data_IF_804353946264
#
_entry.id   IF_804353946264
#
_cell.length_a   1.000
_cell.length_b   1.000
_cell.length_c   1.000
_cell.angle_alpha   90.00
_cell.angle_beta   90.00
_cell.angle_gamma   90.00
#
_symmetry.space_group_name_H-M   'P 1'
#
loop_
_entity.id
_entity.type
_entity.pdbx_description
1 polymer ?
#
# COMPACT_ATOMS: atom_id res chain seq x y z
N UNK A 1 2.30 18.55 -9.95
CA UNK A 1 2.32 18.27 -10.92
C UNK A 1 3.00 16.38 -10.53
N UNK A 2 3.75 16.30 -9.52
CA UNK A 2 4.08 15.14 -9.10
C UNK A 2 3.70 14.19 -8.13
N UNK A 3 2.52 14.78 -8.07
CA UNK A 3 1.09 14.15 -7.11
C UNK A 3 0.34 12.88 -8.47
N UNK A 4 0.14 13.90 -9.66
CA UNK A 4 -0.84 13.83 -10.43
C UNK A 4 -0.05 12.32 -11.41
N UNK A 5 1.33 12.23 -11.97
CA UNK A 5 2.23 11.45 -12.22
C UNK A 5 2.00 10.25 -11.79
N UNK A 6 2.37 9.94 -10.38
CA UNK A 6 2.57 9.19 -9.80
C UNK A 6 0.66 8.17 -9.62
N UNK A 7 -0.30 9.30 -9.60
CA UNK A 7 -1.49 8.44 -9.68
C UNK A 7 -1.93 8.45 -11.11
N UNK A 8 -1.53 8.71 -11.64
CA UNK A 8 -1.92 8.18 -13.65
C UNK A 8 -1.03 6.88 -13.52
N UNK A 9 0.06 7.15 -12.76
CA UNK A 9 1.36 5.72 -13.30
C UNK A 9 0.24 5.02 -12.94
N UNK A 10 -0.45 4.76 -11.37
CA UNK A 10 -1.03 4.12 -10.64
C UNK A 10 -1.93 3.32 -11.28
N UNK A 11 -3.00 4.36 -11.62
CA UNK A 11 -4.45 4.34 -12.78
C UNK A 11 -3.69 3.39 -13.90
N UNK A 12 -3.03 3.81 -14.67
CA UNK A 12 -2.03 3.51 -15.79
C UNK A 12 -2.20 1.48 -15.53
N UNK A 13 -1.21 1.41 -14.48
CA UNK A 13 -0.55 -0.07 -14.45
C UNK A 13 -1.71 -0.46 -13.75
N UNK A 14 -2.70 0.06 -12.90
CA UNK A 14 -3.73 -1.24 -12.50
C UNK A 14 -4.82 -0.93 -13.39
N UNK A 15 -5.17 -0.50 -14.22
CA UNK A 15 -5.80 -0.38 -15.99
C UNK A 15 -5.10 -1.77 -16.63
N UNK A 16 -3.64 -1.51 -16.67
CA UNK A 16 -2.86 -2.34 -17.66
C UNK A 16 -2.68 -3.88 -16.96
N UNK A 17 -3.10 -4.40 -15.66
CA UNK A 17 -2.85 -5.48 -15.12
C UNK A 17 -4.07 -5.66 -14.67
N UNK A 18 -5.44 -5.01 -14.88
CA UNK A 18 -6.95 -5.72 -14.85
C UNK A 18 -7.00 -6.20 -16.40
N UNK A 19 -6.83 -5.12 -16.97
CA UNK A 19 -7.15 -5.79 -18.78
C UNK A 19 -6.43 -7.12 -19.22
N UNK A 20 -5.21 -7.38 -18.56
CA UNK A 20 -4.72 -8.81 -18.61
C UNK A 20 -5.02 -10.06 -18.11
N UNK A 21 -5.93 -9.24 -17.05
CA UNK A 21 -6.55 -10.45 -16.31
C UNK A 21 -5.97 -11.62 -15.87
N UNK A 22 -4.42 -10.91 -15.22
CA UNK A 22 -3.75 -12.55 -14.88
C UNK A 22 -4.23 -12.91 -13.41
N UNK A 23 -5.33 -11.58 -12.75
CA UNK A 23 -6.00 -12.31 -11.09
C UNK A 23 -7.12 -12.85 -11.16
N UNK A 24 -7.74 -13.20 -12.16
CA UNK A 24 -9.27 -13.73 -12.56
C UNK A 24 -10.14 -13.11 -11.97
N UNK A 25 -9.45 -12.09 -11.18
CA UNK A 25 -10.86 -11.72 -9.49
C UNK A 25 -11.76 -10.94 -10.39
N UNK A 26 -12.23 -10.63 -11.58
CA UNK A 26 -13.26 -9.99 -12.66
C UNK A 26 -13.94 -10.79 -12.75
N UNK A 27 -13.81 -12.31 -13.02
CA UNK A 27 -14.34 -13.50 -13.59
C UNK A 27 -14.88 -13.72 -12.51
N UNK A 28 -13.98 -14.09 -11.44
CA UNK A 28 -14.36 -14.68 -9.78
C UNK A 28 -15.47 -13.97 -9.12
N UNK A 29 -15.21 -12.48 -9.24
CA UNK A 29 -16.45 -11.88 -8.95
C UNK A 29 -17.73 -11.39 -9.14
N UNK A 30 -17.64 -11.97 -10.84
CA UNK A 30 -18.58 -11.90 -11.73
C UNK A 30 -18.35 -10.04 -11.88
N UNK A 31 -17.64 -9.87 -11.96
CA UNK A 31 -17.63 -7.88 -12.25
C UNK A 31 -18.01 -7.83 -13.54
N UNK A 32 -19.03 -7.29 -13.78
CA UNK A 32 -19.94 -6.60 -14.96
C UNK A 32 -18.42 -5.43 -15.73
N UNK A 33 -18.27 -5.61 -17.05
CA UNK A 33 -17.33 -4.21 -17.82
C UNK A 33 -17.10 -2.98 -17.42
N UNK A 34 -18.80 -2.83 -17.43
CA UNK A 34 -19.19 -1.38 -16.95
C UNK A 34 -18.79 -0.82 -15.27
N UNK A 35 -18.63 -1.89 -14.57
CA UNK A 35 -17.84 -1.60 -13.00
C UNK A 35 -16.15 -1.74 -13.41
N UNK A 36 -16.08 -2.68 -13.97
CA UNK A 36 -14.33 -2.48 -14.49
C UNK A 36 -14.04 -1.17 -14.59
N UNK A 37 -14.65 -0.62 -16.09
CA UNK A 37 -14.10 0.51 -16.36
C UNK A 37 -14.20 1.93 -15.19
N UNK A 38 -15.53 1.56 -14.41
CA UNK A 38 -15.74 2.85 -13.40
C UNK A 38 -14.18 2.33 -12.36
N UNK A 39 -13.94 1.20 -12.06
CA UNK A 39 -12.98 1.33 -11.29
C UNK A 39 -11.52 1.87 -11.74
N UNK A 40 -11.49 1.41 -13.07
CA UNK A 40 -10.27 2.03 -13.62
C UNK A 40 -10.32 3.80 -13.63
N UNK A 41 -11.24 4.07 -14.07
CA UNK A 41 -11.84 6.43 -13.93
C UNK A 41 -11.43 6.22 -12.50
N UNK A 42 -11.90 5.60 -11.42
CA UNK A 42 -12.21 6.08 -10.15
C UNK A 42 -10.74 5.60 -9.34
N UNK A 43 -9.44 4.79 -9.55
CA UNK A 43 -8.48 4.43 -9.15
C UNK A 43 -7.30 5.76 -9.25
N UNK A 44 -7.39 6.95 -10.17
CA UNK A 44 -6.55 7.71 -9.53
C UNK A 44 -6.77 8.84 -8.57
N UNK A 45 -8.17 8.73 -8.59
CA UNK A 45 -8.87 9.70 -7.67
C UNK A 45 -8.58 9.20 -6.10
N UNK A 46 -8.56 7.29 -5.93
CA UNK A 46 -8.83 6.89 -5.44
C UNK A 46 -7.10 6.98 -4.19
N UNK A 47 -6.00 6.29 -5.82
CA UNK A 47 -4.49 7.08 -5.18
C UNK A 47 -4.14 7.92 -4.26
N UNK A 48 -5.09 9.21 -5.15
CA UNK A 48 -5.05 10.81 -4.54
C UNK A 48 -5.05 10.86 -3.66
N UNK A 49 -7.06 10.83 -2.92
CA UNK A 49 -7.32 10.40 -1.94
C UNK A 49 -6.49 9.97 -0.56
N UNK A 50 -5.90 8.64 -1.10
CA UNK A 50 -5.06 7.35 -0.13
C UNK A 50 -3.87 8.16 0.48
N UNK A 51 -3.35 9.01 -0.91
CA UNK A 51 -1.74 9.14 -0.40
C UNK A 51 -2.23 11.13 -0.01
N UNK A 52 -3.53 11.22 -0.33
CA UNK A 52 -3.50 12.73 0.57
C UNK A 52 -3.94 12.63 2.40
N UNK A 53 -4.52 11.19 2.21
CA UNK A 53 -4.66 10.91 3.54
C UNK A 53 -3.86 10.25 4.33
N UNK A 54 -2.72 9.61 3.92
CA UNK A 54 -1.68 9.20 4.50
C UNK A 54 -0.33 10.11 4.39
N UNK A 55 0.24 11.12 3.92
CA UNK A 55 0.00 12.44 3.93
C UNK A 55 -0.18 13.00 5.31
N UNK A 56 -1.14 13.28 5.54
CA UNK A 56 -2.13 14.21 6.48
C UNK A 56 -1.67 13.32 7.90
N UNK A 57 -2.02 11.73 8.17
CA UNK A 57 -1.53 10.97 8.95
C UNK A 57 -0.54 11.46 9.52
N UNK A 58 0.60 11.27 8.68
CA UNK A 58 2.37 11.44 8.76
C UNK A 58 2.52 12.84 9.12
N UNK A 59 1.97 13.88 8.66
CA UNK A 59 1.82 15.08 8.81
C UNK A 59 1.89 15.20 10.57
N UNK A 60 0.67 15.06 11.43
CA UNK A 60 0.33 15.57 12.01
C UNK A 60 1.26 14.43 13.38
N UNK A 61 1.95 13.43 13.03
CA UNK A 61 3.49 12.85 13.28
C UNK A 61 4.40 13.38 13.35
N UNK A 62 4.37 14.61 12.45
CA UNK A 62 5.61 15.02 11.37
C UNK A 62 5.47 16.20 13.00
N UNK A 63 4.25 17.69 13.34
CA UNK A 63 4.02 18.70 13.80
C UNK A 63 4.20 18.13 15.46
N UNK A 64 4.19 16.87 15.69
CA UNK A 64 4.35 16.48 17.39
C UNK A 64 5.45 16.48 17.64
N UNK A 65 6.50 15.76 16.30
CA UNK A 65 7.85 14.98 16.67
C UNK A 65 8.81 15.60 16.04
N UNK A 66 8.92 16.76 15.10
CA UNK A 66 9.61 17.36 14.73
C UNK A 66 9.18 18.94 14.65
N UNK A 67 10.48 19.28 16.20
CA UNK A 67 10.42 20.70 16.12
C UNK A 67 10.98 21.31 14.78
N UNK A 68 10.83 22.24 14.19
CA UNK A 68 10.92 22.83 13.21
C UNK A 68 9.87 22.88 11.71
N UNK A 69 9.02 21.79 11.96
CA UNK A 69 8.43 20.92 10.87
C UNK A 69 8.52 21.93 9.78
N UNK A 70 8.53 21.65 8.30
CA UNK A 70 8.01 22.50 7.29
C UNK A 70 6.43 21.97 6.91
N UNK A 71 5.69 22.70 6.20
CA UNK A 71 4.21 22.30 5.83
C UNK A 71 4.17 20.82 5.41
N UNK A 72 3.06 20.68 5.49
CA UNK A 72 2.10 19.57 4.66
C UNK A 72 3.26 18.71 3.02
N UNK A 73 2.66 20.04 2.47
CA UNK A 73 3.41 20.07 0.87
C UNK A 73 5.12 19.29 0.79
N UNK A 74 5.58 19.24 2.32
CA UNK A 74 6.79 18.74 2.18
C UNK A 74 6.82 17.02 2.74
N UNK A 75 5.85 17.35 3.73
CA UNK A 75 6.04 15.37 4.05
C UNK A 75 5.27 14.97 2.61
N UNK A 76 4.62 15.66 1.81
CA UNK A 76 3.41 15.16 0.44
C UNK A 76 4.15 14.66 -0.06
N UNK A 77 5.34 15.38 -0.61
CA UNK A 77 6.44 15.36 -1.52
C UNK A 77 7.27 14.23 -1.15
N UNK A 78 8.00 14.09 -0.12
CA UNK A 78 8.54 12.96 0.15
C UNK A 78 7.72 11.41 -0.15
N UNK A 79 6.46 11.25 0.62
CA UNK A 79 5.27 10.42 0.50
C UNK A 79 5.77 10.09 -0.95
N UNK A 80 5.22 10.69 -2.08
CA UNK A 80 5.26 10.65 -3.20
C UNK A 80 6.26 9.84 -3.92
N UNK A 81 7.51 10.67 -3.47
CA UNK A 81 9.07 10.21 -4.37
C UNK A 81 8.79 8.59 -3.34
N UNK A 82 8.41 8.38 -2.08
CA UNK A 82 8.63 7.07 -1.27
C UNK A 82 7.91 5.79 -2.05
N UNK A 83 6.30 6.36 -2.57
CA UNK A 83 5.31 6.00 -3.47
C UNK A 83 5.74 5.18 -4.81
N UNK A 84 7.19 6.23 -5.31
CA UNK A 84 7.75 5.45 -6.76
C UNK A 84 8.41 4.13 -6.57
N UNK A 85 8.80 3.41 -5.17
CA UNK A 85 9.35 2.18 -4.82
C UNK A 85 8.32 1.56 -5.01
N UNK A 86 6.76 1.82 -4.31
CA UNK A 86 5.73 0.84 -4.75
C UNK A 86 5.32 0.29 -6.25
N UNK A 87 5.92 1.76 -7.07
CA UNK A 87 5.53 1.13 -8.48
C UNK A 87 6.22 -0.19 -8.65
N UNK A 88 7.62 -0.76 -8.59
CA UNK A 88 8.48 -1.34 -9.08
C UNK A 88 7.46 -2.33 -8.23
N UNK A 89 7.03 -3.03 -7.36
CA UNK A 89 6.50 -3.88 -7.10
C UNK A 89 5.12 -4.49 -7.94
N UNK A 90 4.99 -2.74 -8.57
CA UNK A 90 3.23 -3.31 -9.69
C UNK A 90 3.55 -3.68 -10.72
N UNK A 91 5.01 -3.55 -11.57
CA UNK A 91 5.47 -3.48 -12.62
C UNK A 91 6.28 -5.09 -12.50
N UNK A 92 6.12 -5.78 -11.25
CA UNK A 92 6.37 -7.36 -11.51
C UNK A 92 5.26 -7.80 -11.46
N UNK A 93 4.59 -8.81 -11.88
CA UNK A 93 3.33 -9.21 -11.66
C UNK A 93 3.53 -10.42 -11.07
N UNK A 94 2.06 -10.96 -10.03
CA UNK A 94 2.41 -12.80 -9.70
C UNK A 94 2.29 -13.61 -10.60
N UNK A 95 2.08 -13.05 -12.45
CA UNK A 95 1.55 -13.25 -13.05
C UNK A 95 1.87 -14.79 -13.57
N UNK A 96 3.46 -15.27 -13.30
CA UNK A 96 3.89 -16.78 -14.16
C UNK A 96 3.61 -18.01 -13.16
N UNK A 97 2.70 -17.49 -11.95
CA UNK A 97 2.48 -19.04 -11.29
C UNK A 97 0.73 -19.19 -10.95
N UNK A 98 0.09 -18.16 -11.66
CA UNK A 98 -1.58 -18.80 -11.50
C UNK A 98 -1.95 -19.59 -12.17
N UNK A 99 -1.83 -19.76 -13.72
CA UNK A 99 -2.69 -20.60 -14.59
C UNK A 99 -2.74 -21.79 -14.16
N UNK A 100 -4.10 -22.02 -14.56
CA UNK A 100 -3.93 -23.45 -13.64
C UNK A 100 -3.46 -24.50 -14.60
N UNK A 101 -3.12 -24.32 -15.29
CA UNK A 101 -1.77 -25.23 -16.04
C UNK A 101 -0.43 -25.33 -15.21
N UNK A 102 -0.20 -24.46 -14.64
CA UNK A 102 1.39 -24.02 -13.93
C UNK A 102 1.55 -25.40 -12.66
N UNK A 103 2.63 -26.00 -12.94
CA UNK A 103 2.80 -27.51 -12.09
C UNK A 103 3.24 -26.73 -9.92
N UNK A 104 2.46 -27.17 -9.30
CA UNK A 104 2.18 -26.74 -8.25
C UNK A 104 3.85 -26.34 -7.36
N UNK A 105 4.93 -27.07 -7.71
CA UNK A 105 6.44 -26.27 -7.43
C UNK A 105 6.62 -25.05 -8.31
N UNK A 106 6.16 -24.63 -9.30
CA UNK A 106 6.82 -23.70 -10.12
C UNK A 106 5.71 -22.51 -9.41
N UNK A 107 4.27 -23.26 -8.78
CA UNK A 107 3.50 -21.60 -8.27
C UNK A 107 4.21 -21.48 -6.60
N UNK A 108 5.15 -22.58 -5.96
CA UNK A 108 4.98 -22.15 -4.41
C UNK A 108 6.52 -21.30 -4.87
N UNK A 109 7.46 -22.06 -5.80
CA UNK A 109 8.39 -21.53 -5.79
C UNK A 109 8.34 -19.64 -6.40
N UNK A 110 7.61 -19.26 -7.17
CA UNK A 110 7.13 -17.54 -7.48
C UNK A 110 6.55 -16.88 -6.32
N UNK A 111 5.59 -17.74 -5.50
CA UNK A 111 4.71 -17.25 -4.56
C UNK A 111 5.95 -16.67 -3.30
N UNK A 112 6.40 -17.97 -3.29
CA UNK A 112 7.90 -17.35 -2.32
C UNK A 112 8.81 -15.69 -2.49
N UNK A 113 9.28 -16.00 -3.79
CA UNK A 113 9.78 -14.97 -4.50
C UNK A 113 8.96 -13.58 -4.58
N UNK A 114 7.74 -13.63 -4.76
CA UNK A 114 7.28 -12.39 -4.78
C UNK A 114 7.09 -12.01 -3.30
N UNK A 115 6.25 -12.93 -2.40
CA UNK A 115 6.32 -12.41 -1.38
C UNK A 115 7.33 -12.22 -0.48
N UNK A 116 8.76 -12.33 -1.06
CA UNK A 116 9.76 -11.78 -0.77
C UNK A 116 10.42 -10.61 -1.10
N UNK A 117 10.36 -10.55 -2.63
CA UNK A 117 10.33 -9.06 -2.80
C UNK A 117 9.40 -8.07 -2.45
N UNK A 118 8.27 -8.19 -1.83
CA UNK A 118 7.58 -7.29 -1.73
C UNK A 118 7.50 -6.94 -0.20
N UNK A 119 8.27 -8.11 0.64
CA UNK A 119 9.23 -7.30 1.98
C UNK A 119 10.40 -6.45 1.94
N UNK A 120 11.00 -7.13 0.34
CA UNK A 120 12.25 -6.13 0.21
C UNK A 120 11.83 -4.64 -0.16
N UNK A 121 10.65 -4.90 -0.90
CA UNK A 121 10.09 -3.72 -1.69
C UNK A 121 9.03 -2.49 -0.31
N UNK A 122 8.55 -3.01 0.71
CA UNK A 122 7.83 -2.58 1.92
C UNK A 122 9.29 -2.21 2.87
N UNK A 123 10.19 -2.59 2.83
CA UNK A 123 11.08 -2.43 4.10
C UNK A 123 12.16 -0.94 3.29
N UNK A 124 12.03 -1.04 2.00
CA UNK A 124 13.26 0.10 1.29
C UNK A 124 11.94 1.10 0.76
N UNK A 125 10.93 1.20 0.82
CA UNK A 125 9.69 2.29 0.97
C UNK A 125 10.40 3.13 2.17
N UNK A 126 10.30 2.05 3.51
CA UNK A 126 10.09 3.11 4.80
C UNK A 126 11.50 3.89 4.98
N UNK A 127 12.43 2.75 4.33
CA UNK A 127 14.10 3.47 4.29
C UNK A 127 13.84 4.80 4.00
N UNK A 128 13.45 4.68 2.58
CA UNK A 128 13.52 6.27 1.52
C UNK A 128 12.44 7.22 2.50
N UNK A 129 11.32 6.59 3.12
CA UNK A 129 10.25 7.62 3.31
C UNK A 129 10.97 8.12 5.10
N UNK A 130 11.36 7.20 5.55
CA UNK A 130 12.42 8.09 6.64
C UNK A 130 13.84 8.60 6.13
N UNK A 131 14.31 8.31 5.30
CA UNK A 131 15.67 9.39 4.88
C UNK A 131 15.34 10.96 4.49
N UNK A 132 14.15 10.68 3.59
CA UNK A 132 13.07 11.64 3.33
C UNK A 132 12.51 12.73 4.36
N UNK A 133 12.10 12.04 5.08
CA UNK A 133 11.49 13.42 6.49
C UNK A 133 12.73 13.42 7.19
N UNK A 134 13.58 13.27 7.37
CA UNK A 134 14.57 13.50 8.14
C UNK A 134 15.16 14.83 7.50
N UNK A 135 15.62 14.51 5.93
CA UNK A 135 15.73 15.68 5.05
C UNK A 135 14.84 16.70 5.02
N UNK A 136 13.91 16.29 4.83
CA UNK A 136 13.02 17.39 4.78
C UNK A 136 12.41 18.57 5.64
N UNK A 137 12.32 17.66 6.86
CA UNK A 137 12.13 18.30 8.08
C UNK A 137 13.08 18.79 8.92
N UNK A 138 14.25 18.67 8.53
CA UNK A 138 15.77 19.20 9.14
C UNK A 138 15.38 17.97 10.71
N UNK A 139 14.67 17.07 10.71
CA UNK A 139 14.88 16.11 11.84
C UNK A 139 15.82 15.33 12.07
N UNK A 140 16.00 14.35 13.38
CA UNK A 140 17.29 13.30 13.33
C UNK A 140 16.49 12.12 13.20
N UNK A 141 16.96 11.28 12.45
CA UNK A 141 16.86 9.69 12.29
C UNK A 141 15.97 8.81 13.12
N UNK A 142 16.15 8.91 14.35
CA UNK A 142 15.52 8.66 15.02
C UNK A 142 13.89 9.01 15.13
N UNK A 143 13.94 10.63 15.25
CA UNK A 143 12.52 10.84 15.53
C UNK A 143 11.49 10.96 13.71
N UNK A 144 12.57 10.66 12.54
CA UNK A 144 11.78 10.42 11.51
C UNK A 144 11.64 8.77 11.62
N UNK A 145 12.16 7.92 11.90
CA UNK A 145 11.65 6.92 12.28
C UNK A 145 10.38 6.06 13.30
N UNK A 146 10.76 7.23 14.16
CA UNK A 146 9.10 7.49 15.26
C UNK A 146 8.33 7.84 14.44
N UNK A 147 8.17 8.88 13.58
CA UNK A 147 6.74 9.37 13.23
C UNK A 147 6.44 8.48 11.54
N UNK A 148 7.90 7.70 10.67
CA UNK A 148 6.98 6.41 9.72
C UNK A 148 6.14 5.11 10.68
N UNK A 149 6.66 4.64 11.84
CA UNK A 149 6.73 3.61 12.48
C UNK A 149 5.42 3.60 13.23
N UNK A 150 5.40 4.70 14.43
CA UNK A 150 4.11 4.62 15.54
C UNK A 150 2.33 4.90 14.32
N UNK A 151 2.46 5.10 13.90
CA UNK A 151 1.52 4.85 12.60
C UNK A 151 1.06 3.89 12.02
N UNK A 152 2.17 3.18 11.68
CA UNK A 152 2.09 1.61 11.32
C UNK A 152 1.71 0.98 12.17
N UNK A 153 2.42 0.79 13.64
CA UNK A 153 2.55 0.36 14.69
C UNK A 153 1.19 0.38 15.33
N UNK A 154 0.71 1.81 15.39
CA UNK A 154 -0.88 1.37 15.84
C UNK A 154 -2.01 1.26 15.02
N UNK A 155 -2.07 1.04 13.72
CA UNK A 155 -2.51 0.77 12.45
C UNK A 155 -2.75 -1.42 13.17
N UNK A 156 -1.42 -1.70 13.41
CA UNK A 156 -0.95 -3.07 13.08
C UNK A 156 -1.51 -3.27 14.42
N UNK A 157 -1.61 -2.55 15.90
CA UNK A 157 -2.40 -3.08 16.86
C UNK A 157 -3.79 -3.13 16.87
N UNK A 158 -4.72 -2.02 16.16
CA UNK A 158 -5.85 -2.04 16.21
C UNK A 158 -6.04 -2.97 14.92
N UNK A 159 -5.62 -3.55 13.82
CA UNK A 159 -5.65 -4.54 13.37
C UNK A 159 -6.46 -5.83 13.94
N UNK A 160 -5.00 -6.25 14.86
CA UNK A 160 -4.64 -7.02 15.77
C UNK A 160 -5.97 -7.32 16.65
N UNK A 161 -6.69 -6.43 16.94
CA UNK A 161 -7.86 -6.02 17.90
C UNK A 161 -8.85 -6.35 17.56
N UNK A 162 -9.21 -5.93 16.12
CA UNK A 162 -10.25 -6.02 15.28
C UNK A 162 -10.53 -7.54 14.72
N UNK A 163 -9.50 -8.56 14.75
CA UNK A 163 -9.07 -9.75 14.04
C UNK A 163 -9.64 -11.05 15.63
N UNK A 164 -8.90 -10.33 16.53
CA UNK A 164 -9.57 -10.90 17.97
C UNK A 164 -10.65 -10.86 18.30
N UNK A 165 -11.19 -9.67 18.52
CA UNK A 165 -12.45 -9.36 18.45
C UNK A 165 -13.61 -9.85 17.48
N UNK A 166 -13.31 -10.67 15.82
CA UNK A 166 -13.88 -11.29 15.31
C UNK A 166 -14.48 -12.65 15.33
N UNK A 167 -13.01 -12.95 16.00
CA UNK A 167 -13.10 -14.15 16.05
C UNK A 167 -13.86 -14.61 17.40
N UNK A 168 -13.57 -13.82 18.58
CA UNK A 168 -14.38 -14.31 19.63
C UNK A 168 -16.19 -13.64 19.43
N UNK A 169 -16.36 -13.00 18.47
CA UNK A 169 -17.98 -13.05 17.96
C UNK A 169 -18.43 -13.89 17.61
N UNK A 170 -17.56 -14.97 16.30
CA UNK A 170 -17.66 -16.02 15.59
C UNK A 170 -17.66 -17.12 16.37
N UNK A 171 -17.21 -17.09 17.85
CA UNK A 171 -17.16 -18.51 18.80
C UNK A 171 -18.29 -18.31 19.73
N UNK A 172 -19.11 -16.90 20.12
CA UNK A 172 -20.28 -16.76 20.49
C UNK A 172 -21.38 -16.84 19.42
N UNK A 173 -21.30 -17.10 18.57
CA UNK A 173 -22.23 -17.08 17.51
C UNK A 173 -22.87 -18.74 17.32
N UNK A 174 -21.74 -19.48 17.75
CA UNK A 174 -21.75 -20.82 17.60
C UNK A 174 -21.94 -21.84 18.68
N UNK A 175 -22.70 -21.01 19.89
CA UNK A 175 -23.20 -21.53 20.86
C UNK A 175 -24.27 -21.85 20.90
N UNK A 176 -24.78 -23.05 21.11
CA UNK A 176 -26.48 -23.32 21.19
C UNK A 176 -26.95 -22.33 22.52
N UNK A 177 -28.37 -22.01 21.94
CA UNK A 177 -28.69 -21.44 23.22
C UNK A 177 -30.12 -21.76 23.86
#
# INVERSE_FOLDING_TARGET
LYFLLVAILAGLLGLFWFLWGPWGAAEELGLTLELQLLSFFLTPFAVLLGLGFIALVLHVFVILLAPGHRGLGATATVLCYASGVGLVSAVLPPALGFSGSTPGVFRAAYLVFYTTLMVVVQAWYVVVLVKGLRESHRTTTGRAAAIVLLPMALLLILAGILVIAAIALLALADLPV
#
